data_IF_278619175143
#
_entry.id   IF_278619175143
#
_cell.length_a   1.000
_cell.length_b   1.000
_cell.length_c   1.000
_cell.angle_alpha   90.00
_cell.angle_beta   90.00
_cell.angle_gamma   90.00
#
_symmetry.space_group_name_H-M   'P 1'
#
loop_
_entity.id
_entity.type
_entity.pdbx_description
1 polymer ?
#
# COMPACT_ATOMS: atom_id res chain seq x y z
N UNK A 1 -0.42 -1.53 -9.77
CA UNK A 1 -1.84 -0.86 -8.78
C UNK A 1 -2.91 -0.17 -9.37
N UNK A 2 -3.44 0.18 -9.79
CA UNK A 2 -4.59 0.44 -10.37
C UNK A 2 -4.87 1.89 -10.72
N UNK A 3 -4.95 2.38 -12.00
CA UNK A 3 -4.66 4.06 -12.55
C UNK A 3 -5.81 4.15 -13.64
N UNK A 4 -6.95 5.12 -13.69
CA UNK A 4 -7.61 5.69 -14.08
C UNK A 4 -7.42 6.87 -14.84
N UNK A 5 -7.48 6.90 -16.13
CA UNK A 5 -6.99 7.99 -16.85
C UNK A 5 -7.77 8.39 -17.84
N UNK A 6 -8.00 9.58 -17.85
CA UNK A 6 -9.23 9.80 -19.41
C UNK A 6 -10.43 8.42 -19.45
N UNK A 7 -11.00 8.22 -18.52
CA UNK A 7 -11.76 7.21 -18.62
C UNK A 7 -12.63 7.76 -18.90
N UNK A 8 -13.79 7.77 -20.10
CA UNK A 8 -15.14 8.46 -20.26
C UNK A 8 -16.23 7.80 -18.72
N UNK A 9 -17.08 8.50 -18.57
CA UNK A 9 -18.34 8.38 -17.27
C UNK A 9 -19.07 7.90 -18.08
N UNK A 10 -19.60 6.39 -17.37
CA UNK A 10 -20.53 5.80 -17.80
C UNK A 10 -22.11 7.09 -18.62
N UNK A 11 -22.08 7.65 -18.06
CA UNK A 11 -23.10 8.72 -18.08
C UNK A 11 -22.80 9.27 -20.08
N UNK A 12 -21.32 9.89 -19.76
CA UNK A 12 -20.92 9.88 -21.16
C UNK A 12 -20.89 9.31 -22.43
N UNK A 13 -20.67 7.72 -21.93
CA UNK A 13 -20.81 6.57 -23.29
C UNK A 13 -22.52 6.56 -23.36
N UNK A 14 -22.71 6.67 -22.91
CA UNK A 14 -24.71 6.17 -22.77
C UNK A 14 -24.99 7.77 -23.59
N UNK A 15 -24.82 8.93 -23.42
CA UNK A 15 -25.49 10.24 -23.77
C UNK A 15 -24.03 10.40 -25.39
N UNK A 16 -23.34 9.64 -25.48
CA UNK A 16 -21.92 9.96 -27.06
C UNK A 16 -21.46 11.40 -26.45
N UNK A 17 -21.42 11.71 -25.29
CA UNK A 17 -20.21 12.67 -24.97
C UNK A 17 -18.74 12.73 -24.82
N UNK A 18 -17.72 13.65 -25.23
CA UNK A 18 -16.69 13.59 -24.05
C UNK A 18 -16.61 13.75 -23.11
N UNK A 19 -16.95 13.23 -22.02
CA UNK A 19 -16.57 13.84 -20.49
C UNK A 19 -15.76 12.46 -20.13
N UNK A 20 -14.77 12.96 -19.57
CA UNK A 20 -13.76 12.06 -18.37
C UNK A 20 -13.54 12.16 -17.39
N UNK A 21 -13.69 11.27 -16.45
CA UNK A 21 -13.16 11.56 -14.93
C UNK A 21 -11.81 11.72 -14.89
N UNK A 22 -11.67 12.45 -13.45
CA UNK A 22 -10.66 12.51 -12.89
C UNK A 22 -9.41 11.65 -12.92
N UNK A 23 -8.30 11.85 -12.77
CA UNK A 23 -7.32 10.98 -12.88
C UNK A 23 -7.31 10.43 -11.29
N UNK A 24 -7.60 8.91 -11.21
CA UNK A 24 -7.31 8.19 -10.04
C UNK A 24 -6.54 7.14 -9.83
N UNK A 25 -5.35 7.20 -8.39
CA UNK A 25 -4.78 6.11 -8.26
C UNK A 25 -4.40 5.55 -6.96
N UNK A 26 -4.78 4.01 -6.90
CA UNK A 26 -4.42 3.66 -6.02
C UNK A 26 -4.07 3.55 -4.89
N UNK A 27 -4.15 3.89 -3.61
CA UNK A 27 -3.27 4.05 -2.55
C UNK A 27 -3.03 2.38 -2.08
N UNK A 28 -1.59 2.47 -1.08
CA UNK A 28 -1.13 1.01 -0.62
C UNK A 28 -2.38 0.65 0.72
N UNK A 29 -2.80 1.26 1.75
CA UNK A 29 -3.87 0.90 2.34
C UNK A 29 -5.06 0.27 1.41
N UNK A 30 -5.79 1.23 0.13
CA UNK A 30 -6.50 0.67 -0.20
C UNK A 30 -6.30 -0.91 -1.32
N UNK A 31 -4.99 -0.91 -1.27
CA UNK A 31 -4.62 -2.26 -2.01
C UNK A 31 -4.42 -3.36 -1.28
N UNK A 32 -3.95 -3.41 -0.09
CA UNK A 32 -3.92 -3.94 1.06
C UNK A 32 -5.14 -4.43 1.98
N UNK A 33 -5.89 -3.94 1.80
CA UNK A 33 -7.90 -3.95 2.10
C UNK A 33 -8.42 -4.76 0.75
N UNK A 34 -8.33 -4.09 -0.28
CA UNK A 34 -8.34 -5.36 -1.30
C UNK A 34 -8.37 -6.57 -1.21
N UNK A 35 -6.98 -6.64 -0.91
CA UNK A 35 -6.29 -8.38 -0.79
C UNK A 35 -6.69 -9.13 0.63
N UNK A 36 -6.86 -8.15 1.61
CA UNK A 36 -7.55 -9.10 3.05
C UNK A 36 -8.44 -9.22 2.88
N UNK A 37 -9.84 -8.68 2.10
CA UNK A 37 -10.67 -9.03 1.60
C UNK A 37 -10.79 -10.31 0.60
N UNK A 38 -9.95 -10.79 -0.07
CA UNK A 38 -9.89 -11.61 -0.90
C UNK A 38 -9.64 -12.71 -0.20
N UNK A 39 -8.48 -12.66 1.14
CA UNK A 39 -8.38 -13.43 1.48
C UNK A 39 -9.45 -14.35 2.37
N UNK A 40 -9.70 -13.17 3.19
CA UNK A 40 -11.25 -13.36 4.16
C UNK A 40 -12.40 -14.58 3.43
N UNK A 41 -12.08 -14.21 1.91
CA UNK A 41 -13.49 -14.90 0.70
C UNK A 41 -12.75 -16.15 0.77
N UNK A 42 -11.53 -16.20 0.29
CA UNK A 42 -11.07 -17.53 -0.46
C UNK A 42 -10.51 -18.20 0.40
N UNK A 43 -9.61 -18.34 1.65
CA UNK A 43 -9.67 -19.04 2.58
C UNK A 43 -8.21 -19.62 2.41
N UNK A 44 -7.84 -19.21 1.59
CA UNK A 44 -6.38 -19.87 0.54
C UNK A 44 -5.13 -19.63 1.58
N UNK A 45 -4.71 -19.00 2.79
CA UNK A 45 -4.04 -18.65 3.69
C UNK A 45 -2.62 -18.34 2.85
N UNK A 46 -2.97 -17.33 1.63
CA UNK A 46 -1.86 -16.87 1.26
C UNK A 46 -1.13 -16.22 1.29
N UNK A 47 -1.91 -15.09 2.30
CA UNK A 47 -1.20 -14.07 3.13
C UNK A 47 -1.58 -13.66 4.07
N UNK A 48 -1.71 -12.80 5.06
CA UNK A 48 -2.44 -12.34 6.33
C UNK A 48 -1.99 -11.16 6.59
N UNK A 49 -3.02 -10.14 7.73
CA UNK A 49 -2.12 -8.53 8.32
C UNK A 49 -0.88 -8.89 8.65
N UNK A 50 0.26 -9.89 9.35
CA UNK A 50 0.68 -9.67 9.28
C UNK A 50 2.07 -10.26 8.20
N UNK A 51 1.80 -10.21 7.09
CA UNK A 51 2.51 -10.77 5.87
C UNK A 51 3.69 -9.72 5.99
N UNK A 52 4.97 -9.99 5.48
CA UNK A 52 5.19 -9.09 4.99
C UNK A 52 5.30 -8.02 3.70
N UNK A 53 5.91 -6.98 3.75
CA UNK A 53 5.55 -6.46 2.31
C UNK A 53 6.27 -5.43 2.44
N UNK A 54 6.43 -4.72 1.06
CA UNK A 54 7.42 -3.39 0.99
C UNK A 54 6.25 -2.77 0.15
N UNK A 55 6.09 -1.29 0.62
CA UNK A 55 5.62 -0.45 0.25
C UNK A 55 6.66 1.35 -0.50
N UNK A 56 6.14 1.78 -1.53
CA UNK A 56 6.74 2.43 -2.49
C UNK A 56 6.00 3.28 -2.82
N UNK A 57 6.51 4.59 -3.12
CA UNK A 57 6.03 5.87 -3.23
C UNK A 57 7.05 6.53 -4.50
N UNK A 58 6.73 7.24 -5.21
CA UNK A 58 7.51 7.96 -6.45
C UNK A 58 9.21 7.35 -6.21
N UNK A 59 9.40 6.39 -6.79
CA UNK A 59 10.19 5.54 -7.12
C UNK A 59 11.19 6.75 -8.05
N UNK A 60 12.53 6.97 -7.50
CA UNK A 60 13.39 7.57 -8.48
C UNK A 60 13.07 9.24 -8.52
N UNK A 61 12.04 9.40 -7.50
CA UNK A 61 12.07 11.07 -7.28
C UNK A 61 12.75 11.35 -6.16
N UNK A 62 13.07 12.92 -5.84
CA UNK A 62 13.73 13.60 -4.76
C UNK A 62 12.85 13.01 -3.44
N UNK A 63 11.24 12.91 -3.26
CA UNK A 63 10.79 12.67 -2.78
C UNK A 63 10.06 11.47 -2.47
N UNK A 64 10.32 10.36 -3.24
CA UNK A 64 11.05 8.98 -2.98
C UNK A 64 10.20 8.21 -1.55
N UNK A 65 9.24 7.36 -1.51
CA UNK A 65 9.55 6.85 0.12
C UNK A 65 9.18 5.15 -0.10
N UNK A 66 10.07 4.58 0.89
CA UNK A 66 10.48 3.04 0.64
C UNK A 66 10.03 2.53 2.20
N UNK A 67 9.65 1.94 2.30
CA UNK A 67 8.94 1.24 3.52
C UNK A 67 8.54 -0.12 3.86
N UNK A 68 9.31 -1.05 4.93
CA UNK A 68 8.84 -2.23 4.83
C UNK A 68 8.41 -2.60 6.08
N UNK A 69 7.54 -3.75 5.98
CA UNK A 69 6.55 -3.66 7.76
C UNK A 69 5.77 -4.72 6.93
N UNK A 70 4.80 -5.15 7.71
CA UNK A 70 3.58 -5.74 7.79
C UNK A 70 2.27 -5.57 6.84
N UNK A 71 1.78 -5.95 6.58
CA UNK A 71 0.40 -5.60 5.78
C UNK A 71 -0.45 -4.87 7.18
N UNK A 72 -0.52 -4.90 8.23
CA UNK A 72 -1.70 -3.81 9.14
C UNK A 72 -0.60 -3.27 9.01
N UNK A 73 0.81 -2.81 9.48
CA UNK A 73 1.64 -1.65 9.60
C UNK A 73 1.93 -0.66 8.23
N UNK A 74 1.81 -1.36 7.00
CA UNK A 74 1.43 -0.61 6.14
C UNK A 74 0.47 -0.15 5.80
N UNK A 75 -0.63 -0.56 5.61
CA UNK A 75 -1.86 -0.21 5.74
C UNK A 75 -2.25 1.40 6.64
N UNK A 76 -1.30 1.54 7.26
CA UNK A 76 -1.60 2.74 8.14
C UNK A 76 -0.59 3.73 7.72
N UNK A 77 0.39 3.61 7.07
CA UNK A 77 1.51 4.05 6.77
C UNK A 77 1.08 5.42 5.74
N UNK A 78 1.04 6.97 5.42
CA UNK A 78 0.59 7.82 4.31
C UNK A 78 2.02 7.38 3.59
N UNK A 79 1.69 7.26 2.24
CA UNK A 79 2.70 7.38 1.26
C UNK A 79 2.68 8.41 0.75
N UNK A 80 1.82 9.09 1.00
CA UNK A 80 2.00 10.75 0.02
C UNK A 80 1.06 10.62 -1.40
N UNK A 81 1.87 11.51 -2.10
CA UNK A 81 0.80 11.63 -3.46
C UNK A 81 1.53 10.27 -4.38
N UNK A 82 0.79 10.05 -5.69
CA UNK A 82 1.26 8.98 -6.04
C UNK A 82 2.16 8.82 -6.77
N UNK A 83 3.34 8.11 -7.93
CA UNK A 83 2.38 6.86 -7.97
C UNK A 83 3.09 5.27 -6.63
N UNK A 84 2.02 5.02 -6.46
CA UNK A 84 2.14 3.50 -5.34
C UNK A 84 2.65 2.22 -5.65
N UNK A 85 3.38 1.40 -5.33
CA UNK A 85 3.51 -0.03 -5.40
C UNK A 85 3.85 -0.39 -4.18
N UNK A 86 3.34 -2.09 -4.21
CA UNK A 86 3.41 -2.92 -2.95
C UNK A 86 3.45 -4.13 -4.03
N UNK A 87 4.68 -4.46 -2.50
CA UNK A 87 5.30 -6.08 -2.63
C UNK A 87 5.10 -6.52 -1.37
N UNK A 88 4.66 -7.99 -1.92
CA UNK A 88 4.60 -8.66 -1.16
C UNK A 88 5.65 -9.67 -0.78
N UNK A 89 6.62 -9.82 0.76
CA UNK A 89 7.75 -10.58 0.43
C UNK A 89 7.66 -12.08 0.25
N UNK A 90 8.16 -12.71 -0.62
CA UNK A 90 8.85 -14.34 -0.10
C UNK A 90 9.56 -14.51 0.84
N UNK A 91 10.31 -15.70 0.22
CA UNK A 91 11.63 -16.43 0.93
C UNK A 91 12.57 -15.56 0.04
N UNK A 92 13.26 -14.59 1.43
CA UNK A 92 14.64 -14.08 0.89
C UNK A 92 15.99 -14.39 0.87
N UNK A 93 16.59 -14.19 0.14
CA UNK A 93 18.46 -14.48 0.61
C UNK A 93 18.66 -13.42 2.05
N UNK A 94 19.90 -13.75 2.46
CA UNK A 94 20.43 -12.81 3.93
C UNK A 94 20.58 -11.43 3.14
N UNK A 95 21.19 -10.92 1.96
CA UNK A 95 21.09 -9.73 1.53
C UNK A 95 20.02 -8.90 1.35
N UNK A 96 18.53 -10.07 0.79
CA UNK A 96 17.56 -9.24 0.56
C UNK A 96 17.07 -8.79 2.13
N UNK A 97 17.23 -9.71 3.30
CA UNK A 97 16.47 -9.27 4.72
C UNK A 97 17.57 -8.13 5.07
N UNK A 98 18.58 -8.09 4.79
CA UNK A 98 19.64 -6.78 5.02
C UNK A 98 18.62 -5.38 4.66
N UNK A 99 18.36 -5.71 3.59
CA UNK A 99 17.63 -4.56 2.30
C UNK A 99 16.66 -4.36 3.29
N UNK A 100 15.84 -5.12 3.65
CA UNK A 100 14.48 -5.32 4.15
C UNK A 100 14.60 -4.35 5.50
N UNK A 101 16.02 -5.02 6.21
CA UNK A 101 15.40 -4.44 7.47
C UNK A 101 16.33 -2.72 7.41
N UNK A 102 17.21 -2.43 6.53
CA UNK A 102 17.08 -1.18 6.14
C UNK A 102 16.06 -0.21 6.04
N UNK A 103 15.28 -0.75 5.23
CA UNK A 103 13.65 0.16 5.79
C UNK A 103 12.36 -0.33 6.82
N UNK A 104 12.95 -1.05 7.11
CA UNK A 104 11.64 -2.08 8.24
C UNK A 104 11.34 -0.34 9.37
N UNK A 105 10.13 -0.55 9.13
CA UNK A 105 9.29 0.35 10.35
C UNK A 105 9.58 -0.14 11.20
N UNK A 106 10.09 1.19 12.35
CA UNK A 106 10.51 1.11 13.32
C UNK A 106 8.92 1.55 14.17
N UNK A 107 8.22 0.50 14.93
CA UNK A 107 7.55 1.24 15.99
C UNK A 107 8.14 1.45 17.06
N UNK A 108 7.79 2.90 17.35
CA UNK A 108 8.17 3.73 18.39
C UNK A 108 7.26 3.01 19.60
N UNK A 109 7.57 2.25 20.46
CA UNK A 109 7.15 2.09 21.88
C UNK A 109 7.30 2.89 22.92
N UNK A 110 6.92 4.54 22.72
CA UNK A 110 6.29 5.21 23.61
C UNK A 110 5.08 5.15 24.42
N UNK A 111 5.21 4.16 25.13
CA UNK A 111 3.52 4.32 26.04
C UNK A 111 3.74 5.30 26.88
N UNK A 112 2.66 6.48 26.81
CA UNK A 112 2.77 7.64 27.83
C UNK A 112 2.69 7.21 29.09
N UNK A 113 3.08 7.25 29.90
CA UNK A 113 3.30 6.62 31.46
C UNK A 113 1.99 7.27 31.62
N UNK A 114 0.88 6.81 32.52
CA UNK A 114 -0.67 7.36 32.63
C UNK A 114 -0.13 7.60 34.34
N UNK A 115 0.30 8.71 34.50
CA UNK A 115 0.60 9.44 35.92
C UNK A 115 -0.76 9.47 36.26
N UNK A 116 -1.26 8.09 37.22
CA UNK A 116 -2.58 8.81 38.09
C UNK A 116 -2.48 9.60 38.96
N UNK A 117 -3.05 10.33 39.87
CA UNK A 117 -3.29 11.40 40.18
C UNK A 117 -2.61 11.01 42.16
#
# INVERSE_FOLDING_TARGET
MNIRVKEPSLESLCRGKKQYEPPSFMTIGVAIDQLLEVEQLRGESAYNEDTLCVGFARLGSENQKVVAGSMKQLRTVDFGQPLHCLTIVGKTHPVEEEMLDFYRRHVSIYQPLRIKP
#
